data_IF_860069810520
#
_entry.id   IF_860069810520
#
_cell.length_a   1.000
_cell.length_b   1.000
_cell.length_c   1.000
_cell.angle_alpha   90.00
_cell.angle_beta   90.00
_cell.angle_gamma   90.00
#
_symmetry.space_group_name_H-M   'P 1'
#
loop_
_entity.id
_entity.type
_entity.pdbx_description
1 polymer ?
#
# COMPACT_ATOMS: atom_id res chain seq x y z
N UNK A 1 27.25 -5.09 -6.54
CA UNK A 1 27.43 -3.55 -6.08
C UNK A 1 26.78 -4.02 -4.62
N UNK A 2 27.59 -3.39 -3.43
CA UNK A 2 27.71 -3.51 -2.30
C UNK A 2 26.54 -1.82 -1.85
N UNK A 3 25.81 -2.58 -0.74
CA UNK A 3 25.28 -1.09 -0.07
C UNK A 3 26.27 -0.54 0.81
N UNK A 4 25.80 0.95 1.25
CA UNK A 4 26.46 1.54 2.38
C UNK A 4 25.33 2.47 2.79
N UNK A 5 24.42 1.94 4.04
CA UNK A 5 23.80 2.84 4.36
C UNK A 5 24.11 3.91 5.31
N UNK A 6 23.01 4.85 5.43
CA UNK A 6 22.72 6.14 6.54
C UNK A 6 22.31 6.03 7.71
N UNK A 7 21.80 6.52 8.50
CA UNK A 7 21.87 6.34 9.92
C UNK A 7 19.89 6.35 9.69
N UNK A 8 19.11 7.37 8.71
CA UNK A 8 18.15 7.32 8.78
C UNK A 8 17.01 5.42 7.65
N UNK A 9 18.49 4.91 6.78
CA UNK A 9 18.15 4.23 5.67
C UNK A 9 18.27 2.93 6.78
N UNK A 10 19.00 3.14 7.64
CA UNK A 10 19.27 1.27 8.71
C UNK A 10 18.04 0.87 9.15
N UNK A 11 17.47 2.57 10.30
CA UNK A 11 16.08 2.44 11.42
C UNK A 11 15.10 1.49 9.97
N UNK A 12 15.10 2.97 8.96
CA UNK A 12 13.59 2.19 8.22
C UNK A 12 13.61 0.86 7.58
N UNK A 13 14.78 0.63 6.58
CA UNK A 13 15.05 -1.03 6.33
C UNK A 13 14.87 -1.75 7.78
N UNK A 14 15.64 -1.76 8.69
CA UNK A 14 15.78 -2.00 9.96
C UNK A 14 16.01 -3.67 9.69
N UNK A 15 15.84 -4.90 9.72
CA UNK A 15 16.13 -6.30 9.60
C UNK A 15 16.59 -6.56 8.13
N UNK A 16 15.64 -5.88 7.34
CA UNK A 16 15.67 -6.43 6.08
C UNK A 16 17.39 -5.81 5.55
N UNK A 17 18.31 -4.83 5.96
CA UNK A 17 19.48 -4.95 5.78
C UNK A 17 20.66 -5.96 5.57
N UNK A 18 19.87 -6.74 6.58
CA UNK A 18 20.81 -8.39 7.08
C UNK A 18 20.66 -9.34 6.35
N UNK A 19 19.69 -9.18 4.82
CA UNK A 19 19.12 -9.99 3.99
C UNK A 19 20.64 -10.09 3.11
N UNK A 20 21.69 -9.00 3.00
CA UNK A 20 22.60 -8.76 1.95
C UNK A 20 24.01 -8.14 2.95
N UNK A 21 25.22 -8.99 2.46
CA UNK A 21 26.43 -7.95 3.23
C UNK A 21 26.12 -6.37 2.60
N UNK A 22 26.23 -5.59 3.64
CA UNK A 22 26.90 -4.37 3.22
C UNK A 22 27.66 -3.76 4.14
N UNK A 23 27.98 -2.36 3.72
CA UNK A 23 28.95 -1.42 4.72
C UNK A 23 28.24 -0.68 5.43
N UNK A 24 28.75 -0.25 6.40
CA UNK A 24 27.98 0.80 7.56
C UNK A 24 29.07 2.03 7.88
N UNK A 25 28.71 3.36 7.96
CA UNK A 25 29.91 4.25 8.23
C UNK A 25 30.04 4.46 10.06
N UNK A 26 31.14 4.25 10.38
CA UNK A 26 31.28 4.43 11.79
C UNK A 26 30.31 5.64 12.57
N UNK A 27 30.49 7.03 11.62
CA UNK A 27 29.31 7.92 12.36
C UNK A 27 27.83 7.22 12.17
N UNK A 28 27.23 6.64 11.23
CA UNK A 28 25.65 5.93 10.90
C UNK A 28 25.69 5.28 12.52
N UNK A 29 26.74 4.47 13.03
CA UNK A 29 27.15 3.50 14.36
C UNK A 29 26.44 4.25 15.28
N UNK A 30 27.81 5.49 15.11
CA UNK A 30 27.32 6.51 16.25
C UNK A 30 25.95 7.62 16.99
N UNK A 31 25.31 7.58 15.14
CA UNK A 31 24.47 8.21 15.13
C UNK A 31 23.21 7.22 15.80
N UNK A 32 23.26 6.18 15.69
CA UNK A 32 22.09 4.74 16.14
C UNK A 32 22.25 4.44 17.82
N UNK A 33 23.77 5.19 18.00
CA UNK A 33 23.90 4.93 19.78
C UNK A 33 23.33 6.46 20.01
N UNK A 34 23.25 7.47 19.89
CA UNK A 34 22.89 8.38 19.86
C UNK A 34 21.40 8.72 20.39
N UNK A 35 20.61 8.40 19.23
CA UNK A 35 19.12 7.84 19.05
C UNK A 35 18.27 7.22 19.81
N UNK A 36 19.25 5.98 20.45
CA UNK A 36 18.77 4.92 21.40
C UNK A 36 19.01 5.79 22.85
N UNK A 37 19.60 6.61 23.23
CA UNK A 37 19.65 7.57 24.47
C UNK A 37 18.93 9.01 24.24
N UNK A 38 18.49 8.96 23.11
CA UNK A 38 17.94 10.32 23.09
C UNK A 38 16.73 10.42 24.24
N UNK A 39 16.21 11.78 24.43
CA UNK A 39 15.12 12.61 24.88
C UNK A 39 14.17 12.76 24.20
N UNK A 40 14.49 13.30 23.19
CA UNK A 40 13.15 14.30 22.10
C UNK A 40 13.07 13.10 20.73
N UNK A 41 13.18 11.88 21.05
CA UNK A 41 13.07 11.46 19.23
C UNK A 41 11.97 10.61 20.34
N UNK A 42 10.83 9.74 19.15
CA UNK A 42 9.80 8.98 19.58
C UNK A 42 10.68 7.51 19.72
N UNK A 43 9.67 7.09 20.50
CA UNK A 43 9.72 5.81 21.33
C UNK A 43 10.16 4.53 20.55
N UNK A 44 9.35 4.58 19.17
CA UNK A 44 9.26 3.46 18.14
C UNK A 44 10.49 3.74 18.06
N UNK A 45 11.28 4.83 17.12
CA UNK A 45 12.85 5.33 16.36
C UNK A 45 13.34 4.65 17.36
N UNK A 46 13.77 4.79 18.97
CA UNK A 46 14.31 4.52 19.70
C UNK A 46 14.58 3.28 19.96
N UNK A 47 13.35 2.37 20.30
CA UNK A 47 13.22 0.71 19.84
C UNK A 47 13.68 0.19 18.88
N UNK A 48 13.90 0.71 17.41
CA UNK A 48 14.11 0.43 16.60
C UNK A 48 15.88 0.31 16.35
N UNK A 49 16.34 1.73 17.09
CA UNK A 49 17.76 1.79 17.22
C UNK A 49 18.63 1.08 18.37
N UNK A 50 17.58 0.06 18.97
CA UNK A 50 17.98 -0.81 20.33
C UNK A 50 18.22 -1.83 19.64
N UNK A 51 17.37 -2.17 18.85
CA UNK A 51 17.13 -3.74 17.93
C UNK A 51 18.22 -4.13 17.09
N UNK A 52 18.35 -2.86 16.58
CA UNK A 52 19.06 -2.88 15.38
C UNK A 52 20.68 -2.80 15.99
N UNK A 53 21.57 -2.08 17.16
CA UNK A 53 22.41 -2.37 17.99
C UNK A 53 22.26 -3.79 18.33
N UNK A 54 21.18 -4.38 18.75
CA UNK A 54 21.69 -5.57 19.15
C UNK A 54 21.88 -6.88 17.91
N UNK A 55 20.89 -6.48 16.76
CA UNK A 55 21.53 -7.56 15.51
C UNK A 55 22.69 -7.09 14.91
N UNK A 56 23.11 -6.07 15.15
CA UNK A 56 24.96 -5.57 14.43
C UNK A 56 25.64 -6.44 15.48
N UNK A 57 25.46 -7.09 16.97
CA UNK A 57 26.01 -7.23 17.58
C UNK A 57 26.13 -9.51 16.98
N UNK A 58 24.87 -9.78 16.85
CA UNK A 58 24.54 -10.62 16.46
C UNK A 58 24.91 -11.17 15.11
N UNK A 59 24.49 -10.34 14.26
CA UNK A 59 24.66 -10.69 12.85
C UNK A 59 26.23 -9.66 12.39
N UNK A 60 27.20 -9.85 13.36
CA UNK A 60 28.55 -9.05 13.05
C UNK A 60 29.81 -9.31 11.62
N UNK A 61 28.95 -10.84 11.07
CA UNK A 61 29.41 -11.06 9.81
C UNK A 61 28.83 -10.16 8.94
N UNK A 62 27.58 -9.81 8.44
CA UNK A 62 26.70 -9.61 7.59
C UNK A 62 27.31 -7.94 7.07
N UNK A 63 28.31 -7.39 8.01
CA UNK A 63 28.93 -6.10 7.87
C UNK A 63 30.06 -5.64 7.91
N UNK A 64 30.33 -4.50 6.97
CA UNK A 64 31.87 -3.84 7.12
C UNK A 64 31.67 -2.56 7.44
N UNK A 65 32.20 -2.27 8.67
CA UNK A 65 32.69 -1.12 9.28
C UNK A 65 33.58 0.03 8.42
N UNK A 66 33.16 1.10 7.92
CA UNK A 66 33.89 2.05 6.99
C UNK A 66 34.94 3.10 8.47
N UNK A 67 35.58 3.27 8.60
CA UNK A 67 36.34 4.48 9.48
C UNK A 67 36.98 5.44 8.35
N UNK A 68 37.29 6.37 8.06
CA UNK A 68 37.95 7.69 7.59
C UNK A 68 38.55 8.51 8.59
N UNK A 69 39.66 8.87 8.05
CA UNK A 69 40.68 10.08 8.71
C UNK A 69 39.01 11.51 9.28
N UNK A 70 38.06 11.64 8.43
CA UNK A 70 37.14 12.81 8.25
C UNK A 70 36.81 12.31 9.25
N UNK A 71 36.43 11.15 10.33
CA UNK A 71 35.39 10.73 11.31
C UNK A 71 35.52 12.13 12.38
N UNK A 72 36.35 12.33 12.53
CA UNK A 72 37.10 13.05 13.57
C UNK A 72 36.92 14.79 13.61
N UNK A 73 36.71 15.04 12.16
CA UNK A 73 36.96 16.35 11.83
C UNK A 73 35.56 17.04 12.46
N UNK A 74 35.92 18.33 13.18
CA UNK A 74 34.97 19.27 13.80
C UNK A 74 34.39 20.34 12.95
N UNK A 75 34.90 20.28 11.66
CA UNK A 75 34.55 21.19 10.57
C UNK A 75 33.29 20.65 9.86
N UNK A 76 32.92 19.08 10.15
CA UNK A 76 32.48 18.18 8.68
C UNK A 76 31.03 18.06 9.51
N UNK A 77 29.65 18.12 8.78
CA UNK A 77 28.70 17.76 9.17
C UNK A 77 28.85 16.21 9.45
N UNK A 78 27.89 15.53 10.01
CA UNK A 78 27.57 13.78 10.07
C UNK A 78 27.54 13.38 8.51
N UNK A 79 26.19 13.88 7.81
CA UNK A 79 26.19 13.97 6.66
C UNK A 79 27.45 13.75 5.42
N UNK A 80 28.12 15.07 5.64
CA UNK A 80 29.66 14.93 4.81
C UNK A 80 30.50 13.76 5.11
N UNK A 81 30.59 13.25 6.82
CA UNK A 81 31.47 12.43 6.87
C UNK A 81 30.74 10.96 6.40
N UNK A 82 29.79 10.63 6.34
CA UNK A 82 28.92 9.41 5.72
C UNK A 82 29.45 9.69 4.12
N UNK A 83 29.16 10.42 3.67
CA UNK A 83 29.43 10.64 2.42
C UNK A 83 31.22 10.64 1.67
N UNK A 84 32.10 11.22 2.81
CA UNK A 84 33.09 10.73 2.57
C UNK A 84 33.67 9.31 2.67
N UNK A 85 32.94 9.01 3.43
CA UNK A 85 33.26 7.09 3.71
C UNK A 85 32.82 6.36 2.49
N UNK A 86 31.95 6.93 1.47
CA UNK A 86 31.19 6.28 0.59
C UNK A 86 32.77 6.81 -0.58
N UNK A 87 32.53 7.64 -0.75
CA UNK A 87 33.71 8.28 -1.60
C UNK A 87 34.98 7.16 -1.55
N UNK A 88 35.67 7.33 0.04
CA UNK A 88 36.56 6.77 0.00
C UNK A 88 36.40 4.80 -0.23
N UNK A 89 35.45 4.74 -0.33
CA UNK A 89 35.07 3.11 -0.96
C UNK A 89 35.27 2.90 -2.37
N UNK A 90 35.06 3.93 -3.05
CA UNK A 90 34.85 4.16 -4.23
C UNK A 90 35.93 4.11 -4.92
N UNK A 91 36.92 4.68 -4.06
CA UNK A 91 38.65 5.55 -4.32
C UNK A 91 38.94 4.33 -4.11
N UNK A 92 38.89 3.07 -3.75
CA UNK A 92 39.14 2.16 -3.25
C UNK A 92 39.24 1.05 -4.17
N UNK A 93 38.44 1.46 -5.09
CA UNK A 93 37.84 0.65 -6.32
C UNK A 93 36.81 -0.74 -6.06
N UNK A 94 35.82 0.07 -4.79
CA UNK A 94 34.70 -0.68 -4.16
C UNK A 94 33.89 -0.32 -5.28
N UNK A 95 32.76 -1.26 -5.88
CA UNK A 95 31.44 -0.90 -6.57
C UNK A 95 30.44 -0.88 -5.36
N UNK A 96 30.40 0.18 -5.00
CA UNK A 96 29.67 1.06 -3.72
C UNK A 96 28.21 1.63 -3.80
N UNK A 97 26.94 1.32 -3.49
CA UNK A 97 25.92 2.32 -3.76
C UNK A 97 25.50 2.92 -2.50
N UNK A 98 25.65 3.88 -2.31
CA UNK A 98 24.95 4.84 -1.46
C UNK A 98 23.52 4.90 -1.36
N UNK A 99 22.87 4.29 0.01
CA UNK A 99 21.62 4.22 0.47
C UNK A 99 21.13 5.71 1.42
N UNK A 100 20.12 6.72 1.21
CA UNK A 100 19.54 7.21 2.42
C UNK A 100 18.57 7.88 1.75
N UNK A 101 17.72 7.80 2.83
CA UNK A 101 16.25 8.91 2.69
C UNK A 101 16.47 10.23 3.00
N UNK A 102 17.54 11.02 3.46
CA UNK A 102 17.66 12.13 3.03
C UNK A 102 17.65 13.13 2.32
N UNK A 103 16.87 13.63 1.57
CA UNK A 103 17.27 14.74 0.43
C UNK A 103 17.99 15.21 0.49
N UNK A 104 18.93 16.35 1.23
CA UNK A 104 20.19 16.82 1.47
C UNK A 104 21.10 15.64 1.13
N UNK A 105 21.16 14.67 1.77
CA UNK A 105 22.28 13.55 1.96
C UNK A 105 22.42 13.59 0.52
N UNK A 106 21.07 12.84 -0.58
CA UNK A 106 21.07 12.62 -1.27
C UNK A 106 21.69 13.44 -2.86
N UNK A 107 21.02 14.51 -2.46
CA UNK A 107 21.88 16.00 -3.29
C UNK A 107 23.33 16.25 -3.11
N UNK A 108 23.45 16.23 -2.20
CA UNK A 108 24.93 16.04 -1.74
C UNK A 108 26.17 15.26 -2.17
N UNK A 109 25.45 13.84 -2.30
CA UNK A 109 25.74 12.42 -2.78
C UNK A 109 26.22 12.55 -4.53
N UNK A 110 25.10 13.12 -4.77
CA UNK A 110 24.96 13.11 -6.28
C UNK A 110 25.73 14.46 -6.67
N UNK A 111 25.76 15.38 -6.16
CA UNK A 111 26.66 16.36 -6.43
C UNK A 111 28.47 16.06 -6.12
N UNK A 112 28.70 14.80 -5.50
CA UNK A 112 30.02 14.70 -5.53
C UNK A 112 30.21 12.97 -6.79
N UNK A 113 29.36 13.08 -7.59
CA UNK A 113 29.34 12.11 -8.57
C UNK A 113 29.11 10.57 -7.88
N UNK A 114 28.58 10.47 -6.90
CA UNK A 114 28.65 9.26 -6.13
C UNK A 114 26.88 8.32 -6.50
N UNK A 115 27.30 7.27 -6.89
CA UNK A 115 26.23 6.28 -6.66
C UNK A 115 25.38 6.38 -5.73
N UNK A 116 24.26 6.91 -5.75
CA UNK A 116 23.32 6.72 -4.22
C UNK A 116 22.03 6.57 -5.22
N UNK A 117 21.15 5.88 -4.13
CA UNK A 117 19.38 5.53 -3.76
C UNK A 117 18.94 5.78 -2.65
N UNK A 118 17.50 5.75 -2.74
CA UNK A 118 16.51 6.34 -1.75
C UNK A 118 16.37 4.81 -1.46
N UNK A 119 16.31 4.50 -0.23
CA UNK A 119 16.00 3.16 0.25
C UNK A 119 14.37 2.72 -0.08
N UNK A 120 13.30 3.92 -0.27
CA UNK A 120 12.15 4.28 -0.51
C UNK A 120 12.09 3.76 -2.64
N UNK A 121 13.26 3.86 -3.05
CA UNK A 121 13.55 3.62 -4.29
C UNK A 121 14.39 2.30 -4.57
N UNK A 122 14.08 1.56 -3.87
CA UNK A 122 14.60 -0.06 -4.07
C UNK A 122 13.88 -1.09 -4.81
N UNK A 123 12.85 -0.20 -5.21
CA UNK A 123 12.34 -0.83 -6.42
C UNK A 123 12.39 0.49 -7.58
N UNK A 124 13.04 0.19 -8.55
CA UNK A 124 12.62 0.71 -10.19
C UNK A 124 12.05 -0.54 -10.32
N UNK A 125 10.61 -1.02 -9.21
CA UNK A 125 9.56 -2.16 -9.58
C UNK A 125 8.75 -1.33 -9.81
N UNK A 126 8.06 -0.72 -10.82
CA UNK A 126 6.78 0.51 -11.04
C UNK A 126 6.04 -0.63 -10.03
N UNK A 127 5.50 0.57 -9.37
CA UNK A 127 4.41 -0.17 -8.02
C UNK A 127 3.78 -0.93 -8.99
N UNK A 128 3.50 -2.32 -8.31
CA UNK A 128 2.77 -3.47 -8.43
C UNK A 128 1.11 -3.07 -8.42
N UNK A 129 1.05 -2.86 -10.33
CA UNK A 129 -0.14 -1.72 -10.69
C UNK A 129 -1.52 -2.92 -10.25
N UNK A 130 -1.21 -4.41 -10.39
CA UNK A 130 -2.25 -5.34 -10.83
C UNK A 130 -2.75 -5.82 -12.12
N UNK A 131 -2.25 -4.89 -12.70
CA UNK A 131 -2.27 -5.11 -14.13
C UNK A 131 -0.63 -4.66 -14.88
N UNK A 132 -1.02 -5.38 -16.10
CA UNK A 132 0.21 -4.93 -17.01
C UNK A 132 -0.16 -5.02 -18.56
N UNK A 133 0.49 -4.30 -19.59
CA UNK A 133 0.18 -3.94 -20.95
C UNK A 133 1.21 -4.85 -21.92
N UNK A 134 0.76 -5.44 -22.83
CA UNK A 134 1.21 -6.42 -23.39
C UNK A 134 0.71 -5.87 -24.99
N UNK A 135 1.49 -5.79 -25.18
CA UNK A 135 1.96 -5.09 -27.14
C UNK A 135 2.04 -6.18 -27.78
N UNK A 136 1.08 -6.55 -28.34
CA UNK A 136 1.69 -7.93 -29.21
C UNK A 136 1.40 -7.38 -30.90
N UNK A 137 2.35 -7.79 -31.40
CA UNK A 137 1.52 -7.90 -33.58
C UNK A 137 0.41 -8.46 -33.71
N UNK A 138 0.25 -8.41 -34.68
CA UNK A 138 -0.93 -9.40 -35.07
C UNK A 138 -1.09 -10.59 -35.32
N UNK A 139 0.73 -10.45 -35.80
CA UNK A 139 1.02 -12.19 -35.61
C UNK A 139 0.63 -13.15 -33.99
N UNK A 140 1.30 -12.56 -33.26
CA UNK A 140 1.19 -13.17 -31.53
C UNK A 140 0.01 -12.42 -31.12
N UNK A 141 -1.00 -11.99 -31.59
CA UNK A 141 -2.22 -12.01 -31.48
C UNK A 141 -3.15 -13.04 -31.63
N UNK A 142 -2.88 -13.88 -33.09
CA UNK A 142 -3.43 -14.97 -33.52
C UNK A 142 -3.02 -16.30 -32.98
N UNK A 143 -1.70 -15.85 -32.79
CA UNK A 143 -1.37 -17.53 -32.24
C UNK A 143 -1.92 -17.01 -30.26
N UNK A 144 -2.18 -15.71 -30.16
CA UNK A 144 -2.64 -15.64 -28.52
C UNK A 144 -4.11 -16.42 -28.43
N UNK A 145 -5.11 -15.83 -29.37
CA UNK A 145 -5.97 -16.55 -29.42
C UNK A 145 -6.55 -17.90 -29.69
N UNK A 146 -4.93 -18.78 -30.51
CA UNK A 146 -5.31 -19.88 -30.97
C UNK A 146 -5.31 -20.89 -29.46
N UNK A 147 -3.98 -20.46 -28.59
CA UNK A 147 -3.51 -21.37 -27.49
C UNK A 147 -3.27 -20.16 -26.39
N UNK A 148 -4.59 -19.36 -26.08
CA UNK A 148 -4.20 -18.68 -24.94
C UNK A 148 -3.24 -19.44 -23.51
N UNK A 149 -4.04 -20.38 -23.02
CA UNK A 149 -3.52 -21.17 -21.86
C UNK A 149 -1.99 -21.64 -21.88
N UNK A 150 -1.22 -21.95 -23.20
CA UNK A 150 -0.11 -22.35 -23.53
C UNK A 150 0.89 -20.96 -23.63
N UNK A 151 0.09 -19.87 -24.39
CA UNK A 151 0.95 -18.84 -24.35
C UNK A 151 0.90 -18.47 -23.04
N UNK A 152 0.15 -18.41 -22.14
CA UNK A 152 0.41 -17.53 -20.88
C UNK A 152 1.44 -18.29 -19.85
N UNK A 153 1.38 -19.90 -19.92
CA UNK A 153 2.71 -20.76 -19.10
C UNK A 153 3.90 -20.47 -19.67
N UNK A 154 3.90 -20.15 -20.95
CA UNK A 154 5.38 -20.03 -21.78
C UNK A 154 5.93 -19.28 -21.64
N UNK A 155 5.11 -17.66 -22.22
CA UNK A 155 5.45 -16.29 -22.94
C UNK A 155 5.94 -15.85 -21.89
N UNK A 156 4.96 -15.66 -21.18
CA UNK A 156 4.10 -14.53 -19.96
C UNK A 156 4.90 -14.96 -18.58
N UNK A 157 5.57 -15.85 -17.79
CA UNK A 157 5.42 -16.29 -16.51
C UNK A 157 5.55 -15.60 -15.65
N UNK A 158 6.23 -14.45 -16.14
CA UNK A 158 5.88 -13.63 -14.84
C UNK A 158 4.88 -12.42 -14.38
N UNK A 159 3.65 -12.66 -15.50
CA UNK A 159 2.17 -12.69 -14.82
C UNK A 159 1.84 -13.59 -13.89
N UNK A 160 1.74 -12.53 -12.10
CA UNK A 160 1.21 -12.84 -10.79
C UNK A 160 -0.45 -13.47 -11.20
N UNK A 161 -0.42 -14.43 -10.45
CA UNK A 161 -1.94 -15.03 -10.52
C UNK A 161 -2.89 -13.46 -9.88
N UNK A 162 -3.70 -13.89 -10.40
CA UNK A 162 -4.94 -12.97 -9.95
C UNK A 162 -3.90 -11.34 -10.98
N UNK A 163 -3.61 -11.50 -11.59
CA UNK A 163 -2.81 -10.18 -12.13
C UNK A 163 -4.11 -10.22 -13.78
N UNK A 164 -4.29 -8.74 -14.07
CA UNK A 164 -4.67 -8.69 -14.91
C UNK A 164 -3.52 -8.28 -15.88
N UNK A 165 -3.83 -8.47 -17.62
CA UNK A 165 -3.10 -8.10 -18.65
C UNK A 165 -3.71 -7.48 -19.51
N UNK A 166 -3.70 -6.41 -20.51
CA UNK A 166 -3.85 -5.79 -21.33
C UNK A 166 -3.69 -6.23 -22.71
N UNK A 167 -4.14 -6.63 -23.67
CA UNK A 167 -3.59 -7.18 -25.12
C UNK A 167 -4.33 -5.58 -25.81
N UNK A 168 -2.68 -5.50 -26.07
CA UNK A 168 -2.76 -3.96 -27.35
C UNK A 168 -2.37 -4.28 -28.50
N UNK A 169 -2.88 -3.88 -29.54
CA UNK A 169 -2.61 -3.39 -30.79
C UNK A 169 -2.43 -2.14 -31.38
N UNK A 170 -1.33 -1.59 -31.70
CA UNK A 170 -1.25 -0.39 -32.10
C UNK A 170 -1.97 0.90 -31.11
N UNK A 171 -1.15 0.56 -30.05
CA UNK A 171 -1.69 1.58 -28.74
C UNK A 171 -3.36 1.65 -28.33
N UNK A 172 -3.89 0.24 -29.23
CA UNK A 172 -5.44 0.51 -28.50
C UNK A 172 -5.80 -0.88 -27.83
N UNK A 173 -6.19 -0.71 -26.60
CA UNK A 173 -6.59 -1.87 -25.82
C UNK A 173 -7.51 -2.57 -26.72
N UNK A 174 -7.41 -4.24 -26.89
CA UNK A 174 -7.87 -5.09 -27.81
C UNK A 174 -9.25 -5.76 -27.13
N UNK A 175 -8.39 -6.39 -26.11
CA UNK A 175 -8.94 -7.01 -25.16
C UNK A 175 -8.40 -6.96 -23.32
N UNK A 176 -9.40 -8.01 -22.11
CA UNK A 176 -8.75 -7.57 -20.89
C UNK A 176 -8.70 -9.13 -20.80
N UNK A 177 -7.82 -9.77 -19.91
CA UNK A 177 -7.68 -10.68 -19.51
C UNK A 177 -7.42 -10.92 -18.01
N UNK A 178 -7.48 -11.82 -17.27
CA UNK A 178 -6.77 -11.94 -15.71
C UNK A 178 -6.19 -13.62 -16.12
N UNK A 179 -5.07 -13.86 -15.45
CA UNK A 179 -4.28 -15.33 -15.00
C UNK A 179 -5.03 -15.39 -13.72
N UNK A 180 -5.62 -16.83 -14.20
CA UNK A 180 -6.05 -17.76 -12.97
C UNK A 180 -5.69 -18.99 -13.11
N UNK A 181 -4.33 -19.54 -12.83
CA UNK A 181 -3.71 -20.64 -12.41
C UNK A 181 -3.05 -20.67 -14.13
N UNK A 182 -2.72 -21.44 -14.83
CA UNK A 182 -2.25 -21.66 -16.01
C UNK A 182 -3.49 -20.95 -17.31
N UNK A 183 -4.83 -20.45 -16.82
CA UNK A 183 -5.70 -19.73 -17.79
C UNK A 183 -5.49 -18.31 -18.05
N UNK A 184 -5.87 -17.52 -18.83
CA UNK A 184 -6.54 -16.23 -19.60
C UNK A 184 -7.96 -16.15 -19.56
N UNK A 185 -8.28 -16.03 -18.18
CA UNK A 185 -9.99 -15.59 -18.10
C UNK A 185 -10.34 -14.27 -18.73
N UNK A 186 -10.82 -13.97 -19.97
CA UNK A 186 -11.31 -12.91 -20.60
C UNK A 186 -12.09 -12.04 -19.36
N UNK A 187 -12.01 -11.20 -19.06
CA UNK A 187 -12.79 -9.99 -18.23
C UNK A 187 -13.74 -9.47 -18.71
N UNK A 188 -15.23 -9.64 -18.22
CA UNK A 188 -16.67 -9.32 -18.39
C UNK A 188 -16.91 -8.09 -18.50
N UNK A 189 -17.96 -7.12 -18.32
CA UNK A 189 -18.34 -5.99 -17.98
C UNK A 189 -19.44 -6.35 -17.10
N UNK A 190 -19.04 -6.49 -15.60
CA UNK A 190 -19.67 -5.93 -14.15
C UNK A 190 -20.32 -5.48 -14.26
N UNK A 191 -21.69 -5.55 -13.70
CA UNK A 191 -22.40 -4.72 -12.91
C UNK A 191 -23.22 -4.64 -11.49
N UNK A 192 -23.15 -4.36 -10.97
CA UNK A 192 -22.82 -4.21 -9.09
C UNK A 192 -24.77 -3.30 -9.07
N UNK A 193 -25.83 -4.55 -9.28
CA UNK A 193 -26.66 -3.98 -9.06
C UNK A 193 -27.17 -3.69 -7.57
N UNK A 194 -27.77 -2.57 -6.43
CA UNK A 194 -28.42 -2.04 -5.57
C UNK A 194 -29.57 -1.48 -5.39
N UNK A 195 -30.27 -1.27 -4.54
CA UNK A 195 -31.22 -0.26 -4.55
C UNK A 195 -31.14 0.71 -3.83
N UNK A 196 -29.76 1.06 -3.11
CA UNK A 196 -29.21 2.33 -2.70
C UNK A 196 -28.35 2.73 -4.02
N UNK A 197 -27.82 1.97 -4.30
CA UNK A 197 -26.82 2.63 -5.42
C UNK A 197 -26.70 2.77 -6.92
N UNK A 198 -27.93 1.85 -6.91
CA UNK A 198 -28.70 1.91 -8.14
C UNK A 198 -27.61 0.57 -9.05
N UNK A 199 -27.73 0.58 -10.64
CA UNK A 199 -26.60 -0.18 -11.11
C UNK A 199 -26.00 0.31 -11.53
N UNK A 200 -24.46 0.06 -10.76
CA UNK A 200 -23.25 0.61 -11.13
C UNK A 200 -22.94 -0.35 -12.22
N UNK A 201 -21.94 0.46 -13.41
CA UNK A 201 -20.98 0.10 -14.12
C UNK A 201 -19.78 0.50 -14.22
N UNK A 202 -18.74 0.16 -14.88
CA UNK A 202 -17.47 0.72 -15.47
C UNK A 202 -17.69 1.82 -15.99
N UNK A 203 -16.69 2.85 -15.84
CA UNK A 203 -16.39 3.88 -16.62
C UNK A 203 -15.62 3.93 -17.25
N UNK A 204 -14.27 3.36 -16.85
CA UNK A 204 -13.26 2.92 -17.65
C UNK A 204 -12.65 1.77 -17.03
N UNK A 205 -11.53 0.93 -18.42
CA UNK A 205 -10.93 -0.21 -17.97
C UNK A 205 -10.75 -0.91 -16.54
N UNK A 206 -9.92 0.09 -16.11
CA UNK A 206 -9.55 0.08 -14.96
C UNK A 206 -10.67 -0.16 -13.42
N UNK A 207 -11.33 0.47 -13.59
CA UNK A 207 -12.47 0.04 -12.91
C UNK A 207 -13.21 -0.76 -13.33
N UNK A 208 -13.34 -1.24 -14.73
CA UNK A 208 -13.64 -2.64 -14.82
C UNK A 208 -13.20 -4.06 -14.43
N UNK A 209 -11.21 -3.45 -14.08
CA UNK A 209 -10.58 -4.92 -13.54
C UNK A 209 -10.86 -4.89 -12.06
N UNK A 210 -11.19 -3.52 -11.50
CA UNK A 210 -11.55 -3.57 -9.78
C UNK A 210 -12.82 -4.52 -9.95
N UNK A 211 -13.78 -3.97 -10.59
CA UNK A 211 -15.06 -4.65 -10.39
C UNK A 211 -15.29 -5.99 -10.68
N UNK A 212 -14.42 -6.73 -11.30
CA UNK A 212 -14.19 -8.30 -11.63
C UNK A 212 -12.78 -8.96 -10.74
N UNK A 213 -11.86 -8.11 -10.13
CA UNK A 213 -11.19 -8.52 -8.96
C UNK A 213 -12.20 -8.61 -7.29
N UNK A 214 -13.45 -7.33 -7.38
CA UNK A 214 -14.29 -8.33 -6.23
C UNK A 214 -14.96 -8.99 -6.02
N UNK A 215 -15.11 -9.32 -7.46
CA UNK A 215 -16.39 -10.62 -7.85
C UNK A 215 -15.72 -11.91 -7.49
N UNK A 216 -14.47 -11.61 -7.80
CA UNK A 216 -13.33 -13.15 -7.72
C UNK A 216 -12.02 -13.50 -6.90
N UNK A 217 -12.25 -12.05 -5.92
CA UNK A 217 -11.26 -12.47 -5.06
C UNK A 217 -11.71 -12.26 -3.54
N UNK A 218 -11.23 -13.15 -2.62
CA UNK A 218 -11.43 -13.27 -0.99
C UNK A 218 -11.50 -11.32 -0.55
N UNK A 219 -9.66 -11.09 -0.84
CA UNK A 219 -9.45 -9.71 -0.50
C UNK A 219 -9.01 -9.23 -1.87
N UNK A 220 -9.79 -7.75 -1.67
CA UNK A 220 -9.30 -6.88 -2.85
C UNK A 220 -8.88 -5.61 -2.43
N UNK A 221 -8.30 -5.09 -2.73
CA UNK A 221 -7.05 -3.51 -2.66
C UNK A 221 -7.42 -2.72 -3.92
N UNK A 222 -7.95 -1.72 -3.68
CA UNK A 222 -8.55 -0.41 -4.89
C UNK A 222 -7.43 0.59 -4.50
N UNK A 223 -6.66 0.64 -4.98
CA UNK A 223 -5.98 2.20 -5.12
C UNK A 223 -6.25 3.25 -5.84
N UNK A 224 -5.91 3.98 -6.01
CA UNK A 224 -6.05 5.14 -6.61
C UNK A 224 -6.21 6.66 -6.17
N UNK A 225 -6.17 7.66 -6.96
CA UNK A 225 -6.21 8.99 -6.86
C UNK A 225 -7.54 9.36 -6.11
N UNK A 226 -7.77 10.85 -5.18
CA UNK A 226 -8.85 11.05 -4.48
C UNK A 226 -10.33 11.12 -5.90
N UNK A 227 -11.31 10.46 -5.85
CA UNK A 227 -12.48 10.71 -7.13
C UNK A 227 -12.66 9.77 -7.78
N UNK A 228 -11.43 8.74 -7.86
CA UNK A 228 -11.15 7.77 -9.10
C UNK A 228 -12.30 6.57 -8.65
N UNK A 229 -13.74 6.55 -7.54
CA UNK A 229 -14.37 6.03 -7.52
C UNK A 229 -14.36 4.81 -6.84
N UNK A 230 -13.26 4.62 -6.19
CA UNK A 230 -13.38 3.39 -5.03
C UNK A 230 -13.84 3.15 -4.27
N UNK A 231 -14.76 4.20 -2.96
CA UNK A 231 -14.98 3.72 -2.19
C UNK A 231 -16.46 3.43 -2.79
N UNK A 232 -17.08 4.45 -4.08
CA UNK A 232 -18.44 3.71 -4.51
C UNK A 232 -18.28 2.63 -5.22
N UNK A 233 -17.34 2.01 -5.59
CA UNK A 233 -17.20 0.53 -6.10
C UNK A 233 -17.33 -0.63 -4.97
N UNK A 234 -16.44 -0.28 -4.17
CA UNK A 234 -16.20 -0.86 -3.01
C UNK A 234 -17.83 -1.08 -2.29
N UNK A 235 -18.22 0.33 -1.96
CA UNK A 235 -19.70 -0.15 -1.13
C UNK A 235 -20.72 -0.19 -2.29
N UNK A 236 -21.02 -0.21 -3.65
CA UNK A 236 -22.05 -1.11 -4.08
C UNK A 236 -21.68 -2.16 -4.47
N UNK A 237 -20.73 -2.89 -4.62
CA UNK A 237 -20.77 -4.20 -4.26
C UNK A 237 -20.89 -4.92 -3.26
N UNK A 238 -20.18 -4.87 -2.23
CA UNK A 238 -20.79 -4.96 -0.80
C UNK A 238 -22.58 -5.02 -0.48
N UNK A 239 -23.19 -3.60 -0.93
CA UNK A 239 -24.37 -3.71 -0.38
C UNK A 239 -25.27 -4.18 -1.78
N UNK A 240 -24.62 -4.60 -2.49
CA UNK A 240 -25.21 -5.31 -3.68
C UNK A 240 -25.63 -7.30 -3.09
N UNK A 241 -24.43 -7.71 -2.38
CA UNK A 241 -24.10 -8.61 -1.96
C UNK A 241 -25.52 -8.65 -0.88
N UNK A 242 -25.22 -7.83 0.22
CA UNK A 242 -26.31 -8.07 1.35
C UNK A 242 -27.47 -7.98 0.73
N UNK A 243 -28.15 -7.16 -0.23
CA UNK A 243 -29.40 -7.18 -0.68
C UNK A 243 -29.80 -8.85 -1.12
N UNK A 244 -28.76 -8.88 -1.59
CA UNK A 244 -29.02 -10.14 -2.53
C UNK A 244 -28.83 -11.76 -1.64
N UNK A 245 -28.78 -11.23 -0.18
CA UNK A 245 -28.34 -12.16 0.56
C UNK A 245 -27.19 -13.07 0.22
N UNK A 246 -26.52 -12.57 0.08
CA UNK A 246 -25.37 -13.34 -0.12
C UNK A 246 -24.13 -13.07 0.64
N UNK A 247 -24.04 -12.44 1.54
CA UNK A 247 -23.62 -12.07 2.93
C UNK A 247 -24.72 -11.67 3.58
N UNK A 248 -24.42 -11.60 5.34
CA UNK A 248 -25.29 -11.50 6.10
C UNK A 248 -25.46 -9.84 6.87
N UNK A 249 -24.13 -9.52 6.64
CA UNK A 249 -23.59 -8.05 7.14
C UNK A 249 -22.87 -7.77 6.45
N UNK A 250 -22.36 -5.94 6.37
CA UNK A 250 -21.36 -5.15 5.82
C UNK A 250 -20.92 -4.29 7.49
N UNK A 251 -19.71 -5.03 7.52
CA UNK A 251 -18.34 -4.34 8.64
C UNK A 251 -17.15 -3.57 7.87
N UNK A 252 -17.38 -2.56 8.23
CA UNK A 252 -16.78 -0.89 8.25
C UNK A 252 -15.68 -0.80 9.40
N UNK A 253 -14.63 -0.75 8.50
CA UNK A 253 -13.57 -0.72 9.42
C UNK A 253 -12.59 0.78 9.50
N UNK A 254 -13.26 2.11 10.26
CA UNK A 254 -13.37 3.38 10.26
C UNK A 254 -12.01 3.29 10.62
N UNK A 255 -11.01 4.26 9.81
CA UNK A 255 -9.75 5.04 10.33
C UNK A 255 -10.14 6.10 11.12
N UNK A 256 -9.80 6.75 12.36
CA UNK A 256 -9.98 7.19 13.30
C UNK A 256 -8.86 8.07 12.85
N UNK A 257 -7.91 8.16 12.97
CA UNK A 257 -7.27 9.02 12.51
C UNK A 257 -7.78 10.58 12.14
N UNK A 258 -7.15 11.38 12.98
CA UNK A 258 -7.35 12.71 12.72
C UNK A 258 -6.66 13.08 11.68
N UNK A 259 -6.93 13.56 10.73
CA UNK A 259 -6.64 14.99 9.32
C UNK A 259 -5.63 15.59 10.44
N UNK A 260 -4.83 15.76 10.14
CA UNK A 260 -3.82 17.75 10.54
C UNK A 260 -4.60 18.31 11.03
N UNK A 261 -5.26 18.22 12.30
CA UNK A 261 -5.88 19.43 12.74
C UNK A 261 -7.07 18.99 12.91
N UNK A 262 -8.03 17.95 12.64
CA UNK A 262 -9.66 17.74 12.45
C UNK A 262 -9.70 17.03 14.24
N UNK A 263 -10.76 17.02 15.16
CA UNK A 263 -11.08 17.11 16.46
C UNK A 263 -11.18 15.50 16.67
N UNK A 264 -10.46 14.75 17.40
CA UNK A 264 -10.31 13.51 17.57
C UNK A 264 -11.81 13.01 18.26
N UNK A 265 -12.58 12.05 18.05
CA UNK A 265 -13.48 10.91 18.32
C UNK A 265 -14.21 11.51 19.31
N UNK A 266 -13.04 11.43 20.42
CA UNK A 266 -13.19 11.47 21.81
C UNK A 266 -14.16 13.13 22.18
N UNK A 267 -14.00 13.94 21.11
CA UNK A 267 -14.13 15.58 21.55
C UNK A 267 -16.17 15.43 21.20
N UNK A 268 -16.80 14.50 20.57
CA UNK A 268 -17.95 14.37 20.05
C UNK A 268 -18.96 13.50 21.11
N UNK A 269 -20.08 14.47 21.22
CA UNK A 269 -20.86 14.07 22.16
C UNK A 269 -21.73 12.44 21.78
N UNK A 270 -22.31 12.07 22.82
CA UNK A 270 -22.92 10.52 22.67
C UNK A 270 -21.83 9.56 22.62
N UNK A 271 -22.74 8.18 22.40
CA UNK A 271 -22.20 7.26 22.44
C UNK A 271 -21.53 6.60 21.40
N UNK A 272 -21.13 5.59 21.49
CA UNK A 272 -19.94 5.36 20.03
C UNK A 272 -20.47 5.34 19.14
N UNK A 273 -21.62 4.47 19.08
CA UNK A 273 -22.33 4.85 17.88
C UNK A 273 -22.49 5.87 17.10
N UNK A 274 -23.13 6.60 18.11
CA UNK A 274 -23.37 8.21 17.58
C UNK A 274 -22.09 8.99 17.44
N UNK A 275 -20.80 9.20 18.10
CA UNK A 275 -19.48 9.58 17.58
C UNK A 275 -19.29 9.12 16.17
N UNK A 276 -19.58 7.46 16.03
CA UNK A 276 -19.32 7.10 14.79
C UNK A 276 -20.26 7.76 13.64
N UNK A 277 -21.00 8.06 13.91
CA UNK A 277 -22.32 8.60 12.72
C UNK A 277 -21.99 10.10 12.25
N UNK A 278 -21.96 10.47 13.57
CA UNK A 278 -21.75 12.20 13.51
C UNK A 278 -19.81 12.78 12.75
N UNK A 279 -19.44 11.27 12.36
CA UNK A 279 -17.91 11.44 12.05
C UNK A 279 -18.61 11.51 10.25
N UNK A 280 -16.77 11.38 9.64
CA UNK A 280 -16.66 11.48 8.17
C UNK A 280 -17.31 10.48 7.75
N UNK A 281 -17.11 9.24 8.12
CA UNK A 281 -17.63 7.65 8.24
C UNK A 281 -19.09 8.46 7.77
N UNK A 282 -19.85 7.97 8.95
CA UNK A 282 -21.26 8.30 9.20
C UNK A 282 -22.02 10.09 7.86
N UNK A 283 -21.54 10.39 7.74
CA UNK A 283 -21.78 11.78 6.85
C UNK A 283 -21.42 10.68 5.19
N UNK A 284 -20.51 10.34 5.16
CA UNK A 284 -20.37 10.11 3.89
C UNK A 284 -21.56 8.62 3.86
N UNK A 285 -21.34 7.14 4.35
CA UNK A 285 -22.91 6.90 4.71
C UNK A 285 -24.33 7.41 4.34
N UNK A 286 -24.34 8.31 5.59
CA UNK A 286 -25.85 9.01 5.37
C UNK A 286 -25.81 9.70 4.03
N UNK A 287 -24.76 10.16 2.79
CA UNK A 287 -25.31 11.10 1.25
C UNK A 287 -25.46 9.64 0.27
N UNK A 288 -24.72 8.24 1.32
CA UNK A 288 -24.95 7.30 -0.14
C UNK A 288 -26.10 6.21 0.41
N UNK A 289 -26.52 6.24 1.32
CA UNK A 289 -27.87 5.25 1.83
C UNK A 289 -29.20 6.33 2.02
N UNK A 290 -28.92 7.64 1.09
CA UNK A 290 -30.13 8.37 1.13
C UNK A 290 -30.31 9.54 2.29
N UNK A 291 -30.16 8.65 3.62
CA UNK A 291 -30.56 9.07 4.83
C UNK A 291 -29.65 8.83 5.90
N UNK A 292 -29.63 9.52 7.39
CA UNK A 292 -28.96 9.16 8.56
C UNK A 292 -29.95 8.07 9.49
N UNK A 293 -30.74 8.11 9.12
CA UNK A 293 -32.14 7.05 9.71
C UNK A 293 -31.71 6.08 8.55
N UNK A 294 -31.56 5.60 7.50
CA UNK A 294 -31.56 4.60 7.07
C UNK A 294 -30.27 4.04 7.13
N UNK A 295 -29.17 4.41 8.17
CA UNK A 295 -27.82 3.78 8.30
C UNK A 295 -27.88 3.20 9.89
N UNK A 296 -28.88 4.17 10.61
CA UNK A 296 -29.21 3.71 12.01
C UNK A 296 -30.07 2.97 11.73
N UNK A 297 -31.49 2.98 11.42
CA UNK A 297 -32.11 1.00 11.21
C UNK A 297 -31.34 0.17 10.64
N UNK A 298 -30.43 0.53 9.48
CA UNK A 298 -29.28 -1.04 9.56
C UNK A 298 -28.20 -1.31 10.53
N UNK A 299 -28.03 -0.31 11.59
CA UNK A 299 -27.00 -0.71 12.58
C UNK A 299 -27.93 -1.17 13.25
N UNK A 300 -29.18 -0.60 13.72
CA UNK A 300 -29.65 -1.24 14.91
C UNK A 300 -30.43 -2.98 14.20
N UNK A 301 -30.38 -3.16 13.06
CA UNK A 301 -30.66 -4.65 12.14
C UNK A 301 -29.70 -5.44 12.00
N UNK A 302 -28.47 -4.65 12.61
CA UNK A 302 -27.06 -5.73 12.89
C UNK A 302 -26.40 -6.17 11.44
N UNK A 303 -27.35 -4.85 10.25
CA UNK A 303 -26.80 -5.19 8.79
C UNK A 303 -25.43 -4.47 8.61
N UNK A 304 -25.25 -3.39 9.19
CA UNK A 304 -24.08 -2.68 9.26
C UNK A 304 -23.93 -2.36 10.61
N UNK A 305 -21.96 -2.90 10.60
CA UNK A 305 -21.06 -2.40 11.88
C UNK A 305 -20.43 -1.36 11.86
N UNK A 306 -20.33 -0.26 12.43
CA UNK A 306 -19.00 0.00 12.20
C UNK A 306 -17.98 0.32 13.37
N UNK A 307 -16.87 -0.13 13.00
CA UNK A 307 -16.14 -0.62 14.17
C UNK A 307 -14.27 0.24 14.00
N UNK A 308 -14.09 1.17 15.20
CA UNK A 308 -12.58 1.91 14.71
C UNK A 308 -11.38 0.76 15.15
N UNK A 309 -10.79 1.33 13.68
CA UNK A 309 -9.74 0.29 13.63
C UNK A 309 -8.97 -0.09 14.18
N UNK A 310 -9.20 1.32 15.60
CA UNK A 310 -7.85 0.84 16.73
C UNK A 310 -8.45 -0.17 17.43
N UNK A 311 -9.85 -0.52 17.71
CA UNK A 311 -10.69 -1.41 18.68
C UNK A 311 -10.66 -3.02 17.78
N UNK A 312 -9.96 -3.27 16.50
CA UNK A 312 -9.97 -4.36 16.03
C UNK A 312 -9.68 -5.28 16.74
N UNK A 313 -8.69 -5.30 17.68
CA UNK A 313 -8.38 -6.49 18.48
C UNK A 313 -9.42 -7.01 19.14
N UNK A 314 -10.70 -7.13 19.46
CA UNK A 314 -11.37 -8.05 19.91
C UNK A 314 -12.62 -7.83 18.76
N UNK A 315 -12.03 -8.15 17.59
CA UNK A 315 -13.08 -8.21 17.00
C UNK A 315 -12.36 -9.68 15.60
N UNK A 316 -13.73 -10.73 15.54
CA UNK A 316 -13.30 -11.81 14.96
C UNK A 316 -14.43 -11.92 13.56
N UNK A 317 -13.69 -12.48 12.69
CA UNK A 317 -15.30 -12.36 11.39
C UNK A 317 -15.01 -13.80 11.03
N UNK A 318 -14.47 -14.73 11.63
CA UNK A 318 -15.22 -16.48 11.65
C UNK A 318 -16.38 -16.38 11.34
N UNK A 319 -16.52 -17.65 10.95
CA UNK A 319 -17.97 -17.79 10.48
C UNK A 319 -19.23 -16.78 10.33
N UNK A 320 -18.80 -15.57 10.25
CA UNK A 320 -19.92 -14.25 9.86
C UNK A 320 -20.50 -14.19 8.69
N UNK A 321 -20.35 -14.85 7.84
CA UNK A 321 -20.53 -14.58 5.84
C UNK A 321 -20.45 -12.92 6.03
N UNK A 322 -19.38 -12.18 6.39
CA UNK A 322 -19.61 -11.42 6.51
C UNK A 322 -19.21 -10.40 5.15
N UNK A 323 -19.02 -8.74 5.01
CA UNK A 323 -18.10 -8.57 3.89
C UNK A 323 -17.65 -7.34 4.58
N UNK A 324 -16.28 -7.36 4.82
CA UNK A 324 -15.15 -6.14 5.59
C UNK A 324 -15.08 -5.12 4.82
N UNK A 325 -15.41 -4.06 5.37
CA UNK A 325 -15.06 -2.79 4.27
C UNK A 325 -13.68 -1.60 5.37
N UNK A 326 -12.44 -1.87 4.12
CA UNK A 326 -11.64 -1.37 5.40
C UNK A 326 -11.28 0.60 4.44
N UNK A 327 -11.15 1.52 4.78
CA UNK A 327 -11.97 2.58 4.25
C UNK A 327 -10.68 3.54 4.68
N UNK A 328 -10.12 4.14 3.51
CA UNK A 328 -8.84 5.32 3.60
C UNK A 328 -7.66 4.56 4.24
N UNK A 329 -7.32 3.35 3.50
CA UNK A 329 -6.37 2.55 4.20
C UNK A 329 -5.22 3.44 4.32
N UNK A 330 -4.38 4.11 3.45
CA UNK A 330 -3.53 5.30 3.33
C UNK A 330 -2.58 5.25 4.46
N UNK A 331 -4.04 5.66 5.47
CA UNK A 331 -3.75 5.76 6.80
C UNK A 331 -3.37 4.80 7.67
N UNK A 332 -3.19 3.63 7.38
CA UNK A 332 -2.66 2.80 8.23
C UNK A 332 -1.35 2.05 7.99
N UNK A 333 -0.72 2.13 9.30
CA UNK A 333 0.26 1.57 9.21
C UNK A 333 0.58 0.01 9.01
N UNK A 334 1.72 -0.77 9.01
CA UNK A 334 1.80 -1.75 8.85
C UNK A 334 1.31 -2.63 9.79
N UNK A 335 1.51 -2.42 11.26
CA UNK A 335 1.03 -3.42 12.07
C UNK A 335 -0.51 -3.15 12.06
N UNK A 336 -1.37 -2.08 12.10
CA UNK A 336 -2.79 -2.13 12.12
C UNK A 336 -3.58 -2.65 10.83
N UNK A 337 -2.77 -3.02 9.71
CA UNK A 337 -3.49 -3.66 8.36
C UNK A 337 -3.03 -4.42 8.69
N UNK A 338 -1.85 -5.19 9.55
CA UNK A 338 -1.43 -6.61 9.58
C UNK A 338 -2.86 -7.25 10.64
N UNK A 339 -3.03 -5.98 11.90
CA UNK A 339 -4.12 -6.57 12.44
C UNK A 339 -5.42 -6.80 12.54
N UNK A 340 -6.10 -5.67 11.18
CA UNK A 340 -7.26 -6.09 10.48
C UNK A 340 -7.67 -7.27 9.54
N UNK A 341 -6.41 -7.51 9.12
CA UNK A 341 -6.23 -8.58 8.04
C UNK A 341 -6.16 -10.11 8.53
N UNK A 342 -5.67 -9.75 9.71
CA UNK A 342 -5.67 -11.09 10.88
C UNK A 342 -7.13 -11.59 11.61
N UNK A 343 -8.03 -10.43 11.53
CA UNK A 343 -9.35 -10.56 11.86
C UNK A 343 -10.56 -11.27 10.93
N UNK A 344 -9.80 -11.59 9.76
CA UNK A 344 -10.75 -11.97 8.83
C UNK A 344 -10.83 -13.53 8.77
N UNK A 345 -11.94 -13.93 8.71
CA UNK A 345 -12.50 -15.33 8.54
C UNK A 345 -12.21 -16.16 7.08
N UNK A 346 -12.22 -17.60 6.93
CA UNK A 346 -12.26 -17.58 5.52
C UNK A 346 -13.69 -17.32 4.75
N UNK A 347 -14.76 -17.22 5.15
CA UNK A 347 -15.78 -17.23 4.63
C UNK A 347 -15.94 -15.15 4.52
N UNK A 348 -15.24 -14.63 4.97
CA UNK A 348 -15.24 -12.92 4.69
C UNK A 348 -14.97 -12.30 3.82
N UNK A 349 -15.44 -11.55 2.76
CA UNK A 349 -14.92 -11.18 1.58
C UNK A 349 -14.49 -9.30 2.23
N UNK A 350 -12.88 -9.39 1.72
CA UNK A 350 -12.87 -7.99 2.02
C UNK A 350 -12.24 -6.81 1.24
N UNK A 351 -12.96 -5.39 1.36
CA UNK A 351 -12.24 -5.05 0.40
C UNK A 351 -11.92 -3.66 0.98
N UNK A 352 -10.89 -2.92 0.30
CA UNK A 352 -9.60 -2.21 0.75
C UNK A 352 -9.67 -0.97 0.09
N UNK A 353 -9.80 0.37 0.49
CA UNK A 353 -9.43 1.34 -0.39
C UNK A 353 -8.73 2.52 0.07
N UNK A 354 -7.58 3.19 -0.49
CA UNK A 354 -6.95 4.34 -0.16
C UNK A 354 -5.76 4.79 -1.81
N UNK A 355 -5.32 5.59 -1.05
CA UNK A 355 -4.70 6.55 -2.23
C UNK A 355 -2.58 6.35 -1.26
N UNK A 356 -2.31 5.32 -1.44
CA UNK A 356 -0.72 4.96 -1.41
C UNK A 356 0.09 6.07 -2.03
N UNK A 357 -0.14 7.25 -3.13
CA UNK A 357 1.00 7.64 -3.79
C UNK A 357 0.83 9.16 -3.27
N UNK A 358 -0.52 9.71 -3.16
CA UNK A 358 -0.22 11.46 -2.91
C UNK A 358 -1.34 11.67 -1.68
N UNK A 359 -2.28 10.79 -1.22
CA UNK A 359 -2.71 11.04 0.19
C UNK A 359 -2.23 10.45 1.51
N UNK A 360 -0.99 10.60 1.87
CA UNK A 360 -0.61 9.79 3.29
C UNK A 360 -1.17 11.51 4.20
N UNK A 361 -1.37 11.61 4.84
CA UNK A 361 -1.96 12.37 5.77
C UNK A 361 -0.56 12.34 6.89
N UNK A 362 -0.20 11.54 7.62
CA UNK A 362 1.41 11.84 8.19
C UNK A 362 2.30 11.07 7.49
N UNK A 363 3.65 11.51 8.13
CA UNK A 363 4.78 10.81 7.12
C UNK A 363 5.09 9.75 7.79
N UNK A 364 4.38 9.30 9.20
CA UNK A 364 4.77 8.10 9.82
C UNK A 364 4.05 6.78 9.33
N UNK A 365 3.12 7.27 8.28
CA UNK A 365 2.53 6.26 6.91
C UNK A 365 2.97 5.91 6.34
N UNK A 366 4.17 6.67 5.41
CA UNK A 366 4.43 6.86 3.91
C UNK A 366 5.55 6.19 4.12
N UNK A 367 6.08 5.49 2.68
CA UNK A 367 7.07 4.32 2.48
C UNK A 367 6.75 3.28 2.52
N UNK A 368 7.74 2.80 3.51
CA UNK A 368 7.53 1.26 3.77
C UNK A 368 6.71 1.04 5.08
N UNK A 369 6.51 2.02 5.75
CA UNK A 369 5.61 1.67 6.85
C UNK A 369 4.18 1.67 6.35
N UNK A 370 3.62 2.15 5.12
CA UNK A 370 2.22 2.53 4.95
C UNK A 370 2.17 0.74 4.94
N UNK A 371 0.51 0.24 5.06
CA UNK A 371 0.27 -0.89 5.39
C UNK A 371 -0.10 -1.46 3.98
N UNK A 372 -1.12 -0.48 2.99
CA UNK A 372 -1.35 -0.69 1.87
C UNK A 372 -0.23 -1.33 1.10
N UNK A 373 1.02 -0.65 1.03
CA UNK A 373 1.86 -1.18 0.17
C UNK A 373 3.02 -2.06 0.62
N UNK A 374 2.29 -2.98 2.24
CA UNK A 374 3.30 -3.89 2.68
C UNK A 374 2.06 -4.80 2.44
N UNK A 375 0.60 -4.85 2.26
CA UNK A 375 -0.03 -5.73 2.23
C UNK A 375 -0.02 -6.38 0.93
N UNK A 376 -0.48 -5.26 -0.14
CA UNK A 376 0.43 -5.64 -1.89
C UNK A 376 1.40 -6.18 -1.91
N UNK A 377 2.61 -5.98 -1.05
CA UNK A 377 3.88 -7.16 -1.67
C UNK A 377 3.89 -8.46 -0.93
N UNK A 378 2.76 -8.17 0.33
CA UNK A 378 2.98 -9.75 0.81
C UNK A 378 1.91 -10.83 0.13
N UNK A 379 0.82 -10.19 -0.65
CA UNK A 379 -0.32 -10.99 -0.86
C UNK A 379 -0.23 -11.05 -2.02
N UNK A 380 0.53 -10.39 -3.53
CA UNK A 380 0.39 -10.21 -4.52
C UNK A 380 0.80 -11.77 -5.36
N UNK A 381 0.00 -12.38 -5.86
CA UNK A 381 0.29 -13.59 -6.62
C UNK A 381 -0.37 -14.77 -5.87
N UNK A 382 -1.21 -14.41 -4.76
CA UNK A 382 -2.03 -15.34 -3.40
C UNK A 382 -3.45 -15.62 -4.76
N UNK A 383 -3.70 -16.76 -4.78
CA UNK A 383 -5.05 -16.76 -5.32
C UNK A 383 -6.36 -16.28 -4.88
N UNK A 384 -6.49 -15.63 -3.52
CA UNK A 384 -7.26 -15.19 -2.76
C UNK A 384 -7.43 -13.77 -2.85
N UNK A 385 -6.41 -13.11 -3.69
CA UNK A 385 -6.24 -11.69 -3.22
C UNK A 385 -5.53 -10.89 -4.68
N UNK A 386 -6.32 -10.09 -4.65
CA UNK A 386 -6.29 -8.74 -6.29
C UNK A 386 -5.93 -8.02 -5.67
N UNK A 387 -5.80 -6.73 -6.50
CA UNK A 387 -5.45 -5.58 -6.10
C UNK A 387 -5.68 -4.77 -7.63
N UNK A 388 -5.47 -3.53 -7.83
CA UNK A 388 -5.22 -3.01 -8.73
C UNK A 388 -5.62 -1.17 -8.44
N UNK A 389 -5.06 -0.59 -9.35
CA UNK A 389 -4.50 0.90 -9.53
C UNK A 389 -5.43 1.46 -10.33
N UNK A 390 -6.34 2.47 -9.82
CA UNK A 390 -7.15 3.19 -10.84
C UNK A 390 -6.41 4.59 -10.99
N UNK A 391 -6.29 4.72 -12.17
CA UNK A 391 -5.64 5.84 -13.33
C UNK A 391 -6.28 6.95 -13.29
N UNK A 392 -8.11 6.89 -13.41
CA UNK A 392 -8.60 8.04 -13.46
C UNK A 392 -9.36 9.03 -12.86
N UNK A 393 -9.28 10.21 -12.30
CA UNK A 393 -10.26 10.44 -11.31
C UNK A 393 -11.57 11.10 -12.19
N UNK A 394 -12.62 10.56 -11.53
CA UNK A 394 -13.99 10.50 -11.77
C UNK A 394 -14.98 11.31 -11.49
N UNK A 395 -14.20 12.60 -10.36
CA UNK A 395 -15.29 13.50 -9.87
C UNK A 395 -15.98 14.67 -10.30
N UNK A 396 -15.17 15.39 -10.78
CA UNK A 396 -15.85 16.53 -11.36
C UNK A 396 -14.21 16.85 -12.05
N UNK A 397 -14.19 18.40 -13.03
CA UNK A 397 -13.24 18.69 -13.56
C UNK A 397 -12.31 19.74 -12.56
N UNK A 398 -13.44 20.06 -12.12
CA UNK A 398 -12.39 20.80 -10.42
C UNK A 398 -11.68 19.91 -10.25
N UNK A 399 -12.34 18.84 -9.80
CA UNK A 399 -10.98 17.97 -9.29
C UNK A 399 -9.86 17.26 -9.68
N UNK A 400 -10.28 17.12 -11.23
CA UNK A 400 -8.78 16.53 -11.75
C UNK A 400 -7.83 17.83 -11.92
N UNK A 401 -8.50 19.04 -11.75
CA UNK A 401 -7.54 19.87 -12.08
C UNK A 401 -6.77 20.23 -10.70
N UNK A 402 -7.02 20.11 -9.56
CA UNK A 402 -6.97 20.06 -8.39
C UNK A 402 -5.58 19.16 -8.11
N UNK A 403 -6.19 17.88 -8.68
CA UNK A 403 -4.91 16.92 -8.55
C UNK A 403 -3.48 17.14 -8.72
N UNK A 404 -3.40 18.58 -9.55
CA UNK A 404 -2.16 18.90 -9.92
C UNK A 404 -1.41 20.27 -8.55
N UNK A 405 -2.24 20.39 -7.66
CA UNK A 405 -1.94 21.17 -6.73
C UNK A 405 -0.83 20.64 -5.71
#
# INVERSE_FOLDING_TARGET
MIKLYDTNALIDLYDKIFDEEFYVSRISLRELENIKNSKNKDEEIKYRARKLSKMFQEQSYMYHTVCTEFDNDPCLGNDDKIIKAVKFLQDEGIDVIFMTNDACCYNLAKAEGLKVRSTGAESDDESYLGFRELNLTEEELSDFYSCKDAYMCKIHPEILQNEYFFIKTKDEVVDIYRRVGNEAKRVLYPVFSSEFFGDVKSKDIYQRIAMDSMMNNQITIVRGPAGSGKSWLCMSYLFSLLEKGKIDKVIIFCNTVAVKNAAKLGFYPGDKNEKLLDSQVGNFLSSKLGSRMMVEKMIQEEKLVLVPAADARGYDTTGMNAGVYIQEAQNLDRELMKLLLQRLGEDTICLIDGDDTAQVDLDAYAGMNNGIKRAVEVFKGQDFFGTVQLQKVRRSRIAEVADGL
#
